data_IF_293325606575
#
_entry.id   IF_293325606575
#
_cell.length_a   1.000
_cell.length_b   1.000
_cell.length_c   1.000
_cell.angle_alpha   90.00
_cell.angle_beta   90.00
_cell.angle_gamma   90.00
#
_symmetry.space_group_name_H-M   'P 1'
#
loop_
_entity.id
_entity.type
_entity.pdbx_description
1 polymer ?
#
# COMPACT_ATOMS: atom_id res chain seq x y z
N UNK A 1 -19.43 -12.96 -1.24
CA UNK A 1 -18.41 -11.69 -2.05
C UNK A 1 -19.92 -10.83 -2.39
N UNK A 2 -19.88 -9.59 -1.78
CA UNK A 2 -20.99 -8.32 -2.45
C UNK A 2 -20.20 -7.82 -2.87
N UNK A 3 -20.85 -6.80 -3.98
CA UNK A 3 -20.37 -6.17 -4.82
C UNK A 3 -19.30 -4.70 -4.66
N UNK A 4 -19.73 -4.57 -3.14
CA UNK A 4 -18.65 -3.69 -2.39
C UNK A 4 -17.40 -4.05 -2.14
N UNK A 5 -17.13 -5.27 -1.70
CA UNK A 5 -16.23 -6.16 -1.31
C UNK A 5 -15.39 -6.32 -2.34
N UNK A 6 -15.99 -6.70 -4.22
CA UNK A 6 -15.54 -6.91 -5.31
C UNK A 6 -14.79 -5.55 -5.77
N UNK A 7 -15.63 -4.25 -5.48
CA UNK A 7 -15.04 -2.56 -5.85
C UNK A 7 -13.57 -2.55 -5.30
N UNK A 8 -14.22 -2.45 -3.56
CA UNK A 8 -12.92 -2.62 -2.88
C UNK A 8 -11.44 -3.41 -2.93
N UNK A 9 -11.84 -4.57 -3.22
CA UNK A 9 -10.90 -5.26 -3.83
C UNK A 9 -10.34 -4.70 -5.48
N UNK A 10 -10.40 -4.29 -6.22
CA UNK A 10 -10.21 -3.25 -7.69
C UNK A 10 -9.52 -2.81 -6.79
N UNK A 11 -9.83 -1.57 -6.22
CA UNK A 11 -9.12 -0.54 -6.08
C UNK A 11 -8.06 -0.80 -5.21
N UNK A 12 -7.69 -1.95 -3.93
CA UNK A 12 -6.71 -2.14 -3.24
C UNK A 12 -5.76 -3.15 -4.04
N UNK A 13 -5.99 -3.47 -5.24
CA UNK A 13 -5.45 -4.15 -6.14
C UNK A 13 -4.29 -2.94 -7.16
N UNK A 14 -5.46 -2.01 -7.54
CA UNK A 14 -5.08 -1.29 -8.51
C UNK A 14 -3.99 0.13 -7.35
N UNK A 15 -4.02 0.12 -6.38
CA UNK A 15 -3.15 0.99 -5.47
C UNK A 15 -2.08 -0.23 -5.10
N UNK A 16 -1.41 -1.06 -5.14
CA UNK A 16 -0.30 -2.08 -4.80
C UNK A 16 0.11 -2.05 -6.27
N UNK A 17 -0.25 -1.93 -7.25
CA UNK A 17 0.22 -1.89 -8.51
C UNK A 17 1.01 -0.97 -9.45
N UNK A 18 -0.16 0.18 -8.48
CA UNK A 18 0.64 1.51 -8.78
C UNK A 18 1.98 1.87 -8.03
N UNK A 19 1.87 1.65 -6.52
CA UNK A 19 2.92 1.86 -5.72
C UNK A 19 3.98 0.78 -5.44
N UNK A 20 3.49 -0.23 -6.09
CA UNK A 20 4.86 -1.63 -6.40
C UNK A 20 5.72 -1.15 -7.17
N UNK A 21 5.48 0.03 -8.22
CA UNK A 21 6.45 0.45 -9.20
C UNK A 21 7.10 1.02 -8.27
N UNK A 22 7.04 2.04 -7.65
CA UNK A 22 7.66 2.97 -6.57
C UNK A 22 9.09 2.41 -5.18
N UNK A 23 8.84 1.23 -5.16
CA UNK A 23 9.49 0.34 -4.08
C UNK A 23 11.07 0.32 -4.30
N UNK A 24 11.63 0.11 -3.63
CA UNK A 24 13.31 -0.82 -4.27
C UNK A 24 12.85 -2.25 -4.57
N UNK A 25 14.05 -2.61 -4.94
CA UNK A 25 13.76 -4.30 -4.95
C UNK A 25 14.16 -5.21 -4.06
N UNK A 26 14.15 -4.87 -2.67
CA UNK A 26 14.16 -5.50 -1.64
C UNK A 26 12.68 -5.43 -1.41
N UNK A 27 12.35 -5.00 -1.25
CA UNK A 27 11.30 -4.45 -0.54
C UNK A 27 9.72 -4.85 -1.88
N UNK A 28 9.83 -4.94 -2.69
CA UNK A 28 9.57 -5.60 -4.27
C UNK A 28 9.81 -7.30 -3.87
N UNK A 29 11.02 -7.84 -3.68
CA UNK A 29 11.00 -9.34 -3.29
C UNK A 29 10.23 -9.57 -2.25
N UNK A 30 10.14 -8.83 -1.14
CA UNK A 30 9.64 -8.69 -0.04
C UNK A 30 8.15 -9.10 -0.26
N UNK A 31 7.10 -8.31 -0.56
CA UNK A 31 6.06 -7.66 -1.32
C UNK A 31 5.66 -9.11 -1.85
N UNK A 32 6.76 -9.72 -3.11
CA UNK A 32 6.26 -10.90 -3.83
C UNK A 32 6.24 -12.49 -2.81
N UNK A 33 6.98 -12.18 -2.35
CA UNK A 33 6.97 -13.68 -1.18
C UNK A 33 6.10 -13.29 0.12
N UNK A 34 4.97 -11.67 0.14
CA UNK A 34 4.28 -12.18 1.03
C UNK A 34 2.77 -12.27 0.05
N UNK A 35 3.21 -12.26 -1.29
CA UNK A 35 1.78 -13.10 -2.05
C UNK A 35 1.90 -14.07 -2.15
N UNK A 36 3.02 -14.82 -2.43
CA UNK A 36 3.11 -15.94 -2.34
C UNK A 36 2.44 -16.83 -0.84
N UNK A 37 2.91 -16.49 -0.05
CA UNK A 37 2.48 -16.71 1.22
C UNK A 37 0.70 -16.81 1.33
N UNK A 38 0.33 -15.87 0.92
CA UNK A 38 -1.12 -15.42 0.49
C UNK A 38 -2.28 -16.22 -0.74
N UNK A 39 -1.19 -16.97 -1.16
CA UNK A 39 -2.01 -17.65 -1.96
C UNK A 39 -2.46 -18.89 -1.40
N UNK A 40 -4.24 -19.17 -2.01
CA UNK A 40 -4.57 -20.15 -1.19
C UNK A 40 -5.00 -21.77 -1.72
N UNK A 41 -3.43 -22.13 -1.67
CA UNK A 41 -2.73 -23.40 -3.11
C UNK A 41 -2.33 -24.59 -1.84
N UNK A 42 -2.98 -25.86 -2.61
CA UNK A 42 -2.23 -26.95 -1.48
C UNK A 42 -0.27 -27.12 -2.01
N UNK A 43 -0.26 -26.09 -2.70
CA UNK A 43 0.91 -26.31 -3.53
C UNK A 43 2.17 -25.33 -2.43
N UNK A 44 3.20 -25.87 -1.76
CA UNK A 44 3.94 -24.70 -0.77
C UNK A 44 4.83 -23.91 -2.22
N UNK A 45 4.42 -22.69 -0.97
CA UNK A 45 5.27 -21.37 -1.81
C UNK A 45 6.79 -21.55 -2.39
N UNK A 46 6.64 -21.68 -4.21
CA UNK A 46 8.31 -21.78 -4.12
C UNK A 46 8.95 -20.86 -3.78
N UNK A 47 10.38 -20.57 -3.79
CA UNK A 47 11.31 -19.84 -3.94
C UNK A 47 10.91 -18.72 -4.68
N UNK A 48 11.43 -17.44 -4.52
CA UNK A 48 11.18 -16.27 -5.87
C UNK A 48 12.49 -16.49 -5.85
N UNK A 49 12.75 -16.76 -7.29
CA UNK A 49 13.93 -16.90 -7.84
C UNK A 49 14.75 -15.43 -7.95
N UNK A 50 15.66 -15.46 -8.50
CA UNK A 50 16.18 -13.90 -9.12
C UNK A 50 16.05 -13.75 -10.17
N UNK A 51 15.12 -12.27 -10.31
CA UNK A 51 14.22 -11.68 -11.20
C UNK A 51 15.10 -10.32 -11.59
N UNK A 52 15.15 -9.50 -12.33
CA UNK A 52 15.19 -8.44 -12.83
C UNK A 52 13.95 -7.35 -12.59
N UNK A 53 14.16 -6.33 -12.12
CA UNK A 53 13.32 -5.35 -11.77
C UNK A 53 12.08 -5.76 -12.39
N UNK A 54 12.05 -5.34 -13.93
CA UNK A 54 11.04 -5.84 -14.82
C UNK A 54 10.25 -6.83 -14.63
N UNK A 55 10.28 -8.02 -14.70
CA UNK A 55 10.08 -9.37 -14.21
C UNK A 55 9.69 -9.47 -12.48
N UNK A 56 10.46 -8.63 -11.52
CA UNK A 56 9.82 -8.71 -10.81
C UNK A 56 8.37 -7.78 -10.08
N UNK A 57 8.71 -7.08 -11.19
CA UNK A 57 6.83 -6.20 -10.88
C UNK A 57 6.12 -6.74 -12.26
N UNK A 58 6.27 -7.76 -12.54
CA UNK A 58 5.59 -8.80 -13.84
C UNK A 58 5.19 -9.90 -12.78
N UNK A 59 5.47 -10.33 -11.74
CA UNK A 59 5.02 -10.93 -10.90
C UNK A 59 4.65 -11.08 -10.03
N UNK A 60 4.58 -9.45 -9.60
CA UNK A 60 3.76 -8.83 -7.98
C UNK A 60 2.23 -8.28 -8.55
N UNK A 61 2.20 -8.00 -10.04
CA UNK A 61 1.41 -7.95 -10.72
C UNK A 61 -0.04 -9.14 -11.25
N UNK A 62 1.31 -10.06 -11.56
CA UNK A 62 -0.15 -11.47 -11.96
C UNK A 62 -0.53 -12.03 -10.50
N UNK A 63 0.48 -11.84 -9.33
CA UNK A 63 -0.08 -12.45 -8.52
C UNK A 63 -1.34 -12.04 -7.55
N UNK A 64 -1.11 -10.74 -7.38
CA UNK A 64 -2.26 -9.67 -7.40
C UNK A 64 -3.86 -10.34 -7.69
N UNK A 65 -3.84 -10.49 -8.98
CA UNK A 65 -4.77 -11.03 -9.92
C UNK A 65 -5.35 -12.36 -9.36
N UNK A 66 -4.05 -12.97 -8.44
CA UNK A 66 -4.98 -14.75 -7.94
C UNK A 66 -4.53 -14.80 -6.77
N UNK A 67 -4.32 -13.84 -5.73
CA UNK A 67 -5.11 -14.08 -4.39
C UNK A 67 -6.08 -13.02 -3.91
N UNK A 68 -6.31 -13.50 -2.72
CA UNK A 68 -8.11 -13.27 -2.42
C UNK A 68 -7.88 -11.98 -1.61
N UNK A 69 -9.36 -11.22 -1.25
CA UNK A 69 -9.07 -10.22 -0.81
C UNK A 69 -8.27 -9.92 0.49
N UNK A 70 -8.08 -10.51 1.48
CA UNK A 70 -7.10 -10.27 2.42
C UNK A 70 -5.67 -10.62 1.98
N UNK A 71 -5.20 -11.26 1.47
CA UNK A 71 -3.98 -11.23 0.53
C UNK A 71 -4.04 -9.97 -0.16
N UNK A 72 -4.70 -9.58 -0.62
CA UNK A 72 -4.68 -7.93 -1.54
C UNK A 72 -4.46 -7.06 -0.22
N UNK A 73 -5.31 -6.97 0.79
CA UNK A 73 -5.41 -6.04 2.06
C UNK A 73 -4.16 -5.97 2.53
N UNK A 74 -3.36 -7.24 3.54
CA UNK A 74 -2.26 -7.29 3.75
C UNK A 74 -0.89 -6.74 2.67
N UNK A 75 -0.77 -7.13 1.57
CA UNK A 75 -0.25 -6.77 0.46
C UNK A 75 -0.52 -4.95 0.51
N UNK A 76 -1.58 -4.01 0.65
CA UNK A 76 -1.67 -3.05 0.77
C UNK A 76 -1.50 -2.12 1.80
N UNK A 77 -1.55 -3.06 3.19
CA UNK A 77 -0.67 -2.80 4.55
C UNK A 77 -0.18 -2.62 4.69
N UNK A 78 1.24 -3.80 3.65
CA UNK A 78 2.30 -3.49 3.66
C UNK A 78 3.45 -2.55 2.87
N UNK A 79 2.84 -2.47 1.64
CA UNK A 79 3.10 -1.27 0.62
C UNK A 79 2.90 0.30 1.26
N UNK A 80 1.69 0.48 2.44
CA UNK A 80 1.58 1.60 2.54
C UNK A 80 2.86 2.12 3.94
N UNK A 81 3.17 0.58 4.68
CA UNK A 81 4.51 0.89 5.79
C UNK A 81 5.42 1.12 4.87
N UNK A 82 6.12 0.33 3.37
CA UNK A 82 7.06 0.92 2.84
C UNK A 82 7.22 1.92 1.90
N UNK A 83 6.21 2.89 1.85
CA UNK A 83 5.82 4.04 0.90
C UNK A 83 6.54 5.07 1.73
N UNK A 84 7.78 5.78 0.75
CA UNK A 84 8.31 6.79 1.17
C UNK A 84 6.87 7.53 2.26
N UNK A 85 7.06 7.95 3.43
CA UNK A 85 5.69 8.77 3.69
C UNK A 85 6.09 10.45 3.19
N UNK A 86 5.71 10.73 1.92
CA UNK A 86 5.20 11.80 1.00
C UNK A 86 4.28 12.70 2.14
N UNK A 87 4.90 13.45 3.31
CA UNK A 87 4.10 13.94 3.99
C UNK A 87 2.86 14.80 3.40
N UNK A 88 1.41 13.67 3.89
CA UNK A 88 0.16 13.68 4.34
C UNK A 88 0.52 15.65 4.72
N UNK A 89 0.04 16.56 4.12
CA UNK A 89 0.58 17.99 4.32
C UNK A 89 -0.71 18.22 5.38
N UNK A 90 -0.35 18.51 6.37
CA UNK A 90 -1.18 18.86 7.66
C UNK A 90 -1.61 19.55 7.74
N UNK A 91 -3.70 19.62 7.25
CA UNK A 91 -4.28 20.73 7.28
C UNK A 91 -3.43 21.68 8.41
N UNK A 92 -3.08 23.02 7.76
CA UNK A 92 -2.56 23.56 8.49
C UNK A 92 -3.76 24.25 9.42
N UNK A 93 -3.36 24.61 10.73
CA UNK A 93 -4.25 24.75 12.02
C UNK A 93 -4.71 26.63 11.65
N UNK A 94 -5.90 26.70 10.60
CA UNK A 94 -6.32 27.85 10.22
C UNK A 94 -6.30 29.05 11.41
N UNK A 95 -5.38 30.10 11.32
CA UNK A 95 -5.50 31.22 12.30
C UNK A 95 -5.77 30.91 13.66
N UNK A 96 -5.18 31.37 14.52
CA UNK A 96 -5.97 31.56 15.98
C UNK A 96 -6.83 32.79 15.78
N UNK A 97 -7.79 33.49 16.47
CA UNK A 97 -8.48 34.43 16.37
C UNK A 97 -8.04 35.18 17.15
N UNK A 98 -7.92 36.37 16.91
CA UNK A 98 -7.23 37.92 16.84
C UNK A 98 -7.55 38.06 18.48
N UNK A 99 -6.54 38.43 19.03
CA UNK A 99 -6.48 38.40 21.03
C UNK A 99 -7.04 40.25 21.10
N UNK A 100 -8.21 39.53 21.27
CA UNK A 100 -9.32 41.49 21.68
C UNK A 100 -8.02 42.13 22.56
N UNK A 101 -7.53 43.20 22.22
CA UNK A 101 -6.51 43.90 23.39
C UNK A 101 -7.63 44.93 24.29
N UNK A 102 -7.58 43.86 25.34
CA UNK A 102 -8.70 44.99 26.66
C UNK A 102 -7.89 45.25 27.79
N UNK A 103 -6.93 46.69 26.84
CA UNK A 103 -6.61 47.78 27.76
C UNK A 103 -7.27 47.95 29.13
N UNK A 104 -6.67 48.31 29.94
CA UNK A 104 -7.35 48.41 31.30
C UNK A 104 -6.40 48.69 32.18
N UNK A 105 -6.85 50.11 33.04
CA UNK A 105 -5.80 50.88 33.68
C UNK A 105 -5.29 51.81 32.70
N UNK A 106 -4.97 53.52 32.80
CA UNK A 106 -5.22 54.03 34.07
C UNK A 106 -6.93 54.78 33.76
#
# INVERSE_FOLDING_TARGET
>A
MSGSEIRRLRELRDQVKIASVQLPMSVQRQLLALLEKSRPWKIPPRPVPEMTRGELIRAIRWRLGTVPLDGVTTAAQFVAHHRPRRRAAAPVPASPPPRSFRRRRS
#
